data_IF_777109239132
#
_entry.id   IF_777109239132
#
_cell.length_a   1.000
_cell.length_b   1.000
_cell.length_c   1.000
_cell.angle_alpha   90.00
_cell.angle_beta   90.00
_cell.angle_gamma   90.00
#
_symmetry.space_group_name_H-M   'P 1'
#
loop_
_entity.id
_entity.type
_entity.pdbx_description
1 polymer ?
#
# COMPACT_ATOMS: atom_id res chain seq x y z
N UNK A 1 -62.27 -38.00 55.50
CA UNK A 1 -62.22 -36.64 55.61
C UNK A 1 -60.96 -36.69 54.32
N UNK A 2 -61.53 -36.21 52.98
CA UNK A 2 -61.08 -36.15 51.66
C UNK A 2 -60.03 -35.09 51.12
N UNK A 3 -59.21 -36.04 50.09
CA UNK A 3 -58.45 -35.65 48.91
C UNK A 3 -57.69 -34.38 49.04
N UNK A 4 -57.18 -33.95 47.55
CA UNK A 4 -56.09 -34.86 47.07
C UNK A 4 -54.78 -33.40 46.11
N UNK A 5 -54.12 -33.80 45.87
CA UNK A 5 -53.37 -33.42 44.75
C UNK A 5 -51.89 -33.53 44.60
N UNK A 6 -51.39 -34.21 43.88
CA UNK A 6 -50.93 -34.31 42.22
C UNK A 6 -49.57 -33.34 42.43
N UNK A 7 -48.58 -33.85 42.16
CA UNK A 7 -47.29 -33.30 41.68
C UNK A 7 -47.14 -33.88 40.67
N UNK A 8 -47.17 -32.93 39.25
CA UNK A 8 -47.03 -32.73 38.01
C UNK A 8 -45.51 -33.57 38.36
N UNK A 9 -45.35 -33.61 36.65
CA UNK A 9 -42.96 -33.71 36.12
C UNK A 9 -43.71 -32.50 35.81
N UNK A 10 -42.12 -31.57 36.15
CA UNK A 10 -41.77 -30.55 35.33
C UNK A 10 -40.58 -30.82 34.73
N UNK A 11 -39.97 -31.18 33.86
CA UNK A 11 -38.51 -31.61 33.17
C UNK A 11 -38.36 -29.69 32.92
N UNK A 12 -37.28 -29.35 32.86
CA UNK A 12 -36.91 -28.13 32.84
C UNK A 12 -35.53 -28.49 31.97
N UNK A 13 -35.68 -28.35 30.73
CA UNK A 13 -34.48 -28.86 29.74
C UNK A 13 -33.39 -27.51 29.85
N UNK A 14 -32.32 -28.01 29.93
CA UNK A 14 -31.30 -27.35 30.17
C UNK A 14 -30.89 -26.82 28.55
N UNK A 15 -31.76 -25.36 28.49
CA UNK A 15 -30.59 -24.68 27.12
C UNK A 15 -29.43 -24.32 27.02
N UNK A 16 -28.38 -25.74 26.65
CA UNK A 16 -27.24 -25.49 26.38
C UNK A 16 -27.55 -24.06 25.62
N UNK A 17 -26.54 -23.11 26.06
CA UNK A 17 -26.12 -21.55 25.41
C UNK A 17 -24.98 -21.77 24.37
N UNK A 18 -25.10 -21.93 23.10
CA UNK A 18 -23.52 -21.95 22.27
C UNK A 18 -23.44 -20.36 22.23
N UNK A 19 -22.29 -20.55 22.84
CA UNK A 19 -21.24 -19.18 22.52
C UNK A 19 -20.85 -19.22 21.74
N UNK A 20 -21.47 -19.26 20.50
CA UNK A 20 -20.54 -18.63 18.88
C UNK A 20 -21.50 -17.49 18.48
N UNK A 21 -21.16 -16.75 19.18
CA UNK A 21 -21.47 -15.18 18.44
C UNK A 21 -20.41 -13.90 18.79
N UNK A 22 -19.97 -13.03 17.66
CA UNK A 22 -19.10 -12.12 17.70
C UNK A 22 -17.50 -12.14 17.74
N UNK A 23 -17.53 -13.28 16.54
CA UNK A 23 -16.23 -12.73 16.45
C UNK A 23 -16.42 -11.59 14.99
N UNK A 24 -15.56 -10.32 15.29
CA UNK A 24 -16.35 -9.22 14.72
C UNK A 24 -15.38 -9.06 13.63
N UNK A 25 -16.56 -9.00 12.59
CA UNK A 25 -16.41 -8.79 11.13
C UNK A 25 -15.15 -8.30 10.79
N UNK A 26 -14.29 -8.36 10.88
CA UNK A 26 -13.17 -7.48 10.12
C UNK A 26 -13.66 -6.83 8.80
N UNK A 27 -13.96 -5.35 8.70
CA UNK A 27 -14.25 -4.78 7.25
C UNK A 27 -13.13 -5.08 6.69
N UNK A 28 -13.03 -5.99 5.44
CA UNK A 28 -12.12 -5.95 4.89
C UNK A 28 -11.55 -4.43 3.84
N UNK A 29 -10.83 -4.28 4.71
CA UNK A 29 -10.24 -2.94 3.67
C UNK A 29 -9.61 -3.23 2.51
N UNK A 30 -10.35 -2.26 1.28
CA UNK A 30 -10.57 -2.53 -0.01
C UNK A 30 -8.70 -2.57 -0.38
N UNK A 31 -8.00 -3.41 -0.78
CA UNK A 31 -7.25 -3.18 -1.19
C UNK A 31 -6.65 -2.70 -2.61
N UNK A 32 -6.12 -1.47 -2.71
CA UNK A 32 -6.45 -0.83 -3.70
C UNK A 32 -4.77 -1.60 -4.17
N UNK A 33 -4.85 -1.49 -5.26
CA UNK A 33 -4.16 -2.15 -6.31
C UNK A 33 -3.49 -0.87 -6.82
N UNK A 34 -2.05 -0.35 -7.40
CA UNK A 34 -1.73 -0.12 -8.28
C UNK A 34 -0.65 -0.75 -9.14
N UNK A 35 -1.04 -0.43 -10.23
CA UNK A 35 -0.97 -1.06 -11.12
C UNK A 35 0.14 -0.33 -12.27
N UNK A 36 1.64 -0.40 -12.29
CA UNK A 36 2.13 -0.50 -12.89
C UNK A 36 2.66 -1.00 -14.34
N UNK A 37 3.02 -0.39 -15.49
CA UNK A 37 3.38 -1.25 -16.73
C UNK A 37 4.91 -1.15 -16.54
N UNK A 38 5.37 -1.89 -16.83
CA UNK A 38 7.14 -2.26 -16.75
C UNK A 38 6.96 -3.41 -17.91
N UNK A 39 8.39 -3.01 -18.67
CA UNK A 39 8.82 -4.02 -19.44
C UNK A 39 9.58 -4.86 -18.97
N UNK A 40 9.99 -6.09 -19.80
CA UNK A 40 10.73 -7.15 -18.49
C UNK A 40 11.89 -6.40 -18.12
N UNK A 41 12.79 -5.79 -19.04
CA UNK A 41 14.41 -5.17 -18.62
C UNK A 41 14.52 -4.74 -17.81
N UNK A 42 13.35 -3.77 -17.30
CA UNK A 42 12.88 -2.49 -16.24
C UNK A 42 12.74 -3.35 -15.29
N UNK A 43 11.90 -4.55 -15.15
CA UNK A 43 11.07 -5.61 -13.93
C UNK A 43 12.29 -6.47 -13.35
N UNK A 44 13.83 -6.80 -14.46
CA UNK A 44 14.97 -7.22 -13.99
C UNK A 44 15.48 -6.26 -13.36
N UNK A 45 16.03 -5.21 -13.83
CA UNK A 45 16.26 -4.44 -13.12
C UNK A 45 15.95 -3.72 -11.80
N UNK A 46 14.60 -3.56 -11.74
CA UNK A 46 14.35 -3.35 -10.74
C UNK A 46 14.69 -4.95 -9.39
N UNK A 47 14.37 -5.83 -9.84
CA UNK A 47 14.67 -6.69 -8.85
C UNK A 47 16.08 -6.75 -8.73
N UNK A 48 17.26 -6.62 -9.53
CA UNK A 48 18.47 -6.49 -9.29
C UNK A 48 18.84 -5.50 -8.18
N UNK A 49 18.19 -3.95 -8.11
CA UNK A 49 18.17 -2.94 -7.35
C UNK A 49 17.63 -3.77 -5.67
N UNK A 50 16.71 -3.97 -5.97
CA UNK A 50 16.54 -4.95 -4.43
C UNK A 50 16.62 -5.75 -4.18
N UNK A 51 17.66 -6.75 -4.77
CA UNK A 51 18.43 -7.71 -4.24
C UNK A 51 20.07 -6.96 -3.45
N UNK A 52 19.88 -5.97 -4.15
CA UNK A 52 21.17 -5.12 -3.75
C UNK A 52 21.09 -4.75 -2.51
N UNK A 53 19.84 -4.25 -2.37
CA UNK A 53 19.19 -3.33 -1.10
C UNK A 53 19.41 -4.31 -0.30
N UNK A 54 18.72 -5.72 -0.64
CA UNK A 54 18.66 -6.65 1.02
C UNK A 54 19.96 -6.76 1.60
N UNK A 55 21.15 -6.92 0.15
CA UNK A 55 22.66 -7.30 0.59
C UNK A 55 22.89 -6.12 1.61
N UNK A 56 22.76 -4.95 1.52
CA UNK A 56 23.30 -3.44 1.82
C UNK A 56 22.65 -3.30 2.95
N UNK A 57 21.56 -3.76 3.84
CA UNK A 57 20.32 -3.51 4.45
C UNK A 57 20.84 -4.96 5.52
N UNK A 58 21.66 -6.07 5.23
CA UNK A 58 21.45 -7.49 5.78
C UNK A 58 20.35 -8.41 6.17
N UNK A 59 19.05 -7.47 5.64
CA UNK A 59 17.82 -8.00 5.68
C UNK A 59 17.04 -8.16 4.11
N UNK A 60 16.11 -9.22 4.03
CA UNK A 60 15.60 -9.51 3.27
C UNK A 60 14.55 -8.33 3.00
N UNK A 61 14.59 -7.83 1.67
CA UNK A 61 13.39 -6.56 0.94
C UNK A 61 12.88 -6.94 -0.08
N UNK A 62 11.57 -6.89 -0.77
CA UNK A 62 10.57 -7.33 -1.37
C UNK A 62 10.51 -5.70 -2.32
N UNK A 63 10.34 -5.96 -3.71
CA UNK A 63 9.90 -4.78 -4.36
C UNK A 63 8.93 -3.71 -3.74
N UNK A 64 7.86 -4.38 -2.91
CA UNK A 64 6.84 -3.60 -2.41
C UNK A 64 7.34 -2.68 -1.37
N UNK A 65 7.74 -3.38 -0.57
CA UNK A 65 8.79 -2.23 0.34
C UNK A 65 9.51 -1.73 -0.56
N UNK A 66 10.36 -1.52 -1.27
CA UNK A 66 11.23 -0.82 -1.81
C UNK A 66 10.24 0.39 -2.39
N UNK A 67 9.00 0.17 -3.22
CA UNK A 67 8.06 0.78 -4.11
C UNK A 67 7.78 1.71 -2.48
N UNK A 68 7.12 1.53 -1.49
CA UNK A 68 6.49 1.79 -0.56
C UNK A 68 7.43 3.21 -0.25
N UNK A 69 8.53 2.85 0.48
CA UNK A 69 9.95 3.45 0.52
C UNK A 69 10.38 4.98 0.19
N UNK A 70 10.42 4.65 -1.73
CA UNK A 70 10.01 5.45 -2.52
C UNK A 70 9.15 6.43 -2.65
N UNK A 71 8.02 6.23 -2.38
CA UNK A 71 6.61 7.01 -2.27
C UNK A 71 7.21 7.74 -1.05
N UNK A 72 7.20 7.32 0.21
CA UNK A 72 7.29 8.22 1.25
C UNK A 72 8.65 8.86 1.45
N UNK A 73 9.64 8.81 0.39
CA UNK A 73 10.87 9.55 -0.15
C UNK A 73 10.45 10.92 -0.92
N UNK A 74 9.18 10.48 -1.55
CA UNK A 74 8.91 11.47 -2.62
C UNK A 74 7.78 12.57 -1.78
N UNK A 75 6.92 11.80 -1.30
CA UNK A 75 6.33 12.71 0.15
C UNK A 75 6.21 13.45 1.24
N UNK A 76 7.33 12.97 1.56
CA UNK A 76 8.49 14.00 2.66
C UNK A 76 9.37 15.23 1.62
N UNK A 77 9.52 15.09 0.36
CA UNK A 77 10.01 15.84 0.19
C UNK A 77 9.28 16.95 -0.67
N UNK A 78 8.04 17.18 -0.20
CA UNK A 78 6.89 17.75 -0.77
C UNK A 78 6.79 19.23 -1.45
N UNK A 79 7.17 19.90 0.68
CA UNK A 79 7.61 21.02 0.41
C UNK A 79 8.81 21.60 -0.47
N UNK A 80 9.89 20.74 -0.66
CA UNK A 80 10.95 21.03 -2.14
C UNK A 80 10.13 21.27 -3.65
N UNK A 81 8.81 20.10 -3.43
CA UNK A 81 8.75 20.15 -5.00
C UNK A 81 7.77 21.36 -5.30
N UNK A 82 7.48 21.92 -4.43
CA UNK A 82 6.78 23.50 -4.71
C UNK A 82 7.66 24.30 -4.91
N UNK A 83 8.90 24.86 -3.91
CA UNK A 83 9.93 25.61 -3.99
C UNK A 83 10.49 25.43 -5.95
N UNK A 84 10.75 24.35 -6.10
CA UNK A 84 11.30 24.01 -7.35
C UNK A 84 10.57 23.93 -8.65
N UNK A 85 9.26 23.18 -8.33
CA UNK A 85 8.07 23.52 -9.60
C UNK A 85 8.01 25.07 -9.68
N UNK A 86 7.52 25.71 -8.96
CA UNK A 86 7.73 27.96 -9.24
C UNK A 86 8.76 28.17 -9.81
N UNK A 87 9.93 27.45 -10.29
CA UNK A 87 11.28 27.94 -10.99
C UNK A 87 11.58 27.39 -12.51
N UNK A 88 10.73 26.15 -12.51
CA UNK A 88 10.68 25.54 -13.89
C UNK A 88 9.39 25.38 -14.58
N UNK A 89 9.88 25.37 -16.15
CA UNK A 89 8.70 25.18 -16.79
C UNK A 89 7.71 24.40 -16.60
N UNK A 90 6.22 24.38 -16.79
CA UNK A 90 5.83 23.28 -16.73
C UNK A 90 6.01 22.10 -17.56
N UNK A 91 5.90 20.91 -16.95
CA UNK A 91 6.13 19.99 -17.71
C UNK A 91 4.39 19.20 -18.22
N UNK A 92 4.78 19.60 -19.73
CA UNK A 92 3.28 18.78 -20.25
C UNK A 92 3.32 17.70 -20.34
N UNK A 93 2.63 16.79 -20.33
CA UNK A 93 2.43 15.96 -20.91
C UNK A 93 1.94 15.18 -22.14
N UNK A 94 3.15 14.45 -22.45
CA UNK A 94 3.35 14.31 -24.18
C UNK A 94 1.50 13.24 -24.24
N UNK A 95 1.48 12.79 -26.25
CA UNK A 95 0.18 12.47 -26.26
C UNK A 95 0.88 10.86 -26.01
N UNK A 96 -0.32 9.66 -25.88
CA UNK A 96 -0.10 8.76 -25.99
C UNK A 96 0.56 7.80 -26.85
N UNK A 97 0.19 8.60 -28.03
CA UNK A 97 0.82 7.89 -29.08
C UNK A 97 2.67 8.78 -29.80
N UNK A 98 2.86 9.48 -28.61
CA UNK A 98 4.71 9.27 -28.74
C UNK A 98 5.12 8.74 -27.35
N UNK A 99 6.09 8.18 -28.11
CA UNK A 99 6.88 6.72 -26.83
C UNK A 99 8.04 7.78 -26.42
N UNK A 100 8.53 8.28 -27.22
CA UNK A 100 10.00 9.19 -27.05
C UNK A 100 9.69 9.80 -26.40
N UNK A 101 8.21 10.88 -26.36
CA UNK A 101 8.06 11.67 -25.55
C UNK A 101 7.59 11.41 -24.10
N UNK A 102 6.59 10.61 -23.70
CA UNK A 102 6.80 9.74 -23.05
C UNK A 102 7.75 9.20 -21.91
N UNK A 103 8.81 8.57 -22.76
CA UNK A 103 10.02 8.87 -22.07
C UNK A 103 11.12 9.46 -21.63
N UNK A 104 10.93 10.37 -21.70
CA UNK A 104 11.70 11.96 -22.01
C UNK A 104 10.73 12.91 -20.83
N UNK A 105 9.29 12.42 -20.71
CA UNK A 105 8.64 12.85 -19.61
C UNK A 105 8.56 12.45 -18.16
N UNK A 106 8.72 10.75 -18.21
CA UNK A 106 9.11 10.11 -17.55
C UNK A 106 10.77 10.30 -16.60
N UNK A 107 11.73 10.29 -17.31
CA UNK A 107 13.17 11.05 -17.27
C UNK A 107 13.16 12.34 -16.33
N UNK A 108 12.45 13.38 -16.67
CA UNK A 108 11.82 14.73 -16.63
C UNK A 108 11.61 14.82 -15.11
N UNK A 109 10.53 13.66 -14.79
CA UNK A 109 9.85 13.49 -13.64
C UNK A 109 10.65 12.71 -12.14
N UNK A 110 11.60 11.64 -13.09
CA UNK A 110 12.55 11.10 -11.91
C UNK A 110 13.74 12.68 -12.16
N UNK A 111 13.78 13.12 -12.77
CA UNK A 111 15.31 14.16 -12.47
C UNK A 111 14.25 15.37 -11.29
N UNK A 112 13.25 15.69 -11.63
CA UNK A 112 12.61 16.30 -10.55
C UNK A 112 12.34 15.78 -8.98
N UNK A 113 12.18 14.36 -9.55
CA UNK A 113 11.95 13.24 -7.89
C UNK A 113 13.65 13.65 -6.99
N UNK A 114 14.42 13.52 -8.08
CA UNK A 114 15.71 13.49 -7.56
C UNK A 114 16.62 15.00 -6.92
N UNK A 115 15.90 15.89 -7.81
CA UNK A 115 16.30 17.37 -6.81
C UNK A 115 15.83 17.46 -5.82
N UNK A 116 14.72 17.26 -5.79
CA UNK A 116 13.75 17.53 -3.75
C UNK A 116 14.22 16.64 -3.09
N UNK A 117 14.19 15.27 -3.28
CA UNK A 117 15.15 14.12 -2.30
C UNK A 117 16.47 14.46 -1.76
N UNK A 118 17.14 15.42 -2.95
CA UNK A 118 18.40 16.02 -2.51
C UNK A 118 18.30 16.92 -1.83
N UNK A 119 17.48 17.81 -1.51
CA UNK A 119 17.36 19.21 -1.01
C UNK A 119 17.20 18.93 0.21
N UNK A 120 15.91 17.56 0.63
CA UNK A 120 15.74 17.24 2.12
C UNK A 120 16.58 16.61 2.63
N UNK A 121 17.88 16.52 2.44
CA UNK A 121 19.06 16.20 3.68
C UNK A 121 19.40 17.46 3.54
N UNK A 122 19.41 18.52 3.76
CA UNK A 122 20.06 19.98 4.03
C UNK A 122 19.19 20.49 5.24
#
# INVERSE_FOLDING_TARGET
MPDPVADMEHQSEEETHNPTEFAPRRKRETRVQIKTRVSRSEAEEMERMTRTLSSYLGAKVNGSEVTRALWTLAIRSQEEFAAVIDRRDRLERPSTGDPLGMAQFEDAIADLLLLAMKRTRG
#
